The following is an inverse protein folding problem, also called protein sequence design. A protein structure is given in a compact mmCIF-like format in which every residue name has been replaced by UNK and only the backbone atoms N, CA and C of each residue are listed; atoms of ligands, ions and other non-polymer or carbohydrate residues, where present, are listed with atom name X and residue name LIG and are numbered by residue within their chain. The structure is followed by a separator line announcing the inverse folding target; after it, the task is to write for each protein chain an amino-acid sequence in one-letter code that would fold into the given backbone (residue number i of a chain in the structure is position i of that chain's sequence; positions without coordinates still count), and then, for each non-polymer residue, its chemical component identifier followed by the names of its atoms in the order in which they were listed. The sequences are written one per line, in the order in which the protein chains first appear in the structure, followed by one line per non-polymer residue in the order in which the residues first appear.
data_IF_072794678290
#
_entry.id   IF_072794678290
#
_cell.length_a   1.000
_cell.length_b   1.000
_cell.length_c   1.000
_cell.angle_alpha   90.00
_cell.angle_beta   90.00
_cell.angle_gamma   90.00
#
_symmetry.space_group_name_H-M   'P 1'
#
loop_
_entity.id
_entity.type
_entity.pdbx_description
1 polymer ?
#
# COMPACT_ATOMS: atom_id res chain seq x y z
N UNK A 1 -1.01 10.27 -10.19
CA UNK A 1 -0.14 10.32 -8.98
C UNK A 1 -0.28 8.90 -8.68
N UNK A 2 -1.08 8.02 -8.89
CA UNK A 2 -0.43 6.55 -7.92
C UNK A 2 0.66 6.23 -9.16
N UNK A 3 0.68 5.84 -10.81
CA UNK A 3 1.54 5.63 -11.49
C UNK A 3 2.79 6.12 -11.40
N UNK A 4 2.85 7.42 -10.79
CA UNK A 4 4.08 8.20 -10.79
C UNK A 4 4.66 7.91 -9.69
N UNK A 5 4.02 7.54 -8.62
CA UNK A 5 4.63 6.78 -7.19
C UNK A 5 4.81 5.39 -7.23
N UNK A 6 4.19 4.72 -8.04
CA UNK A 6 4.95 3.56 -8.48
C UNK A 6 5.90 2.68 -9.10
N UNK A 7 6.12 3.49 -9.99
CA UNK A 7 7.30 3.56 -11.29
C UNK A 7 8.55 4.15 -10.62
N UNK A 8 8.58 5.55 -9.72
CA UNK A 8 9.58 6.11 -9.31
C UNK A 8 10.26 5.71 -7.74
N UNK A 9 11.62 4.94 -7.93
CA UNK A 9 11.69 4.70 -6.75
C UNK A 9 11.72 5.75 -5.20
N UNK A 10 11.96 5.24 -3.86
CA UNK A 10 11.11 5.55 -2.76
C UNK A 10 12.43 7.29 -3.00
N UNK A 11 13.74 6.48 -3.05
CA UNK A 11 14.60 7.63 -2.77
C UNK A 11 14.24 8.84 -3.73
N UNK A 12 14.33 8.37 -5.13
CA UNK A 12 14.12 9.54 -6.15
C UNK A 12 13.02 10.63 -5.16
N UNK A 13 11.86 10.04 -4.89
CA UNK A 13 10.68 11.12 -4.23
C UNK A 13 11.36 11.76 -2.60
N UNK A 14 11.66 10.75 -1.88
CA UNK A 14 12.22 11.65 -0.75
C UNK A 14 13.59 12.74 -1.47
N UNK A 15 14.55 12.61 -2.36
CA UNK A 15 15.03 13.23 -2.82
C UNK A 15 14.32 14.74 -3.44
N UNK A 16 13.46 14.30 -4.61
CA UNK A 16 12.73 15.60 -4.66
C UNK A 16 12.15 16.53 -3.36
N UNK A 17 11.33 15.77 -2.51
CA UNK A 17 10.79 16.31 -1.35
C UNK A 17 11.59 17.33 -0.25
N UNK A 18 13.07 16.51 -0.54
CA UNK A 18 14.24 17.11 -0.22
C UNK A 18 14.51 18.88 -0.29
N UNK A 19 14.59 18.32 -1.82
CA UNK A 19 15.28 19.92 -2.23
C UNK A 19 13.65 20.21 -2.74
N UNK A 20 12.73 20.46 -2.55
CA UNK A 20 11.47 21.33 -2.25
C UNK A 20 11.49 22.04 -0.95
N UNK A 21 11.41 21.16 0.11
CA UNK A 21 11.64 22.05 1.45
C UNK A 21 13.02 22.56 1.70
N UNK A 22 14.05 22.04 1.48
CA UNK A 22 15.27 23.12 1.30
C UNK A 22 15.35 24.39 0.18
N UNK A 23 14.66 24.11 -1.00
CA UNK A 23 14.74 25.04 -2.07
C UNK A 23 13.28 26.45 -0.86
N UNK A 24 12.36 26.19 -0.34
CA UNK A 24 11.38 26.53 0.37
C UNK A 24 12.03 27.30 1.64
N UNK A 25 12.64 26.46 2.46
CA UNK A 25 13.80 27.22 3.40
C UNK A 25 14.31 28.40 2.89
N UNK A 26 15.64 27.91 1.88
CA UNK A 26 16.35 28.93 1.31
C UNK A 26 15.73 30.37 0.57
N UNK A 27 14.35 30.01 0.06
CA UNK A 27 13.72 31.04 -0.87
C UNK A 27 13.41 31.97 0.38
N UNK A 28 12.35 31.33 1.49
CA UNK A 28 12.19 32.54 2.71
C UNK A 28 13.69 32.87 3.46
N UNK A 29 14.43 32.50 3.75
CA UNK A 29 15.44 32.99 4.47
C UNK A 29 16.55 34.00 3.22
N UNK A 30 16.42 33.81 1.94
CA UNK A 30 16.67 34.78 0.80
C UNK A 30 15.79 36.39 1.13
N UNK A 31 14.73 35.63 0.51
CA UNK A 31 13.37 36.72 0.97
C UNK A 31 13.65 37.64 1.81
N UNK A 32 13.46 37.25 3.13
CA UNK A 32 13.76 37.99 4.60
C UNK A 32 15.26 38.37 4.40
N UNK A 33 16.30 38.25 4.17
CA UNK A 33 17.26 38.93 3.92
C UNK A 33 17.84 40.15 3.36
N UNK A 34 17.17 39.90 1.88
CA UNK A 34 16.60 41.01 1.25
C UNK A 34 15.89 42.17 1.47
N UNK A 35 14.82 41.80 2.22
CA UNK A 35 13.54 42.91 2.67
C UNK A 35 13.62 43.28 4.02
N UNK A 36 14.35 42.62 4.81
CA UNK A 36 14.26 42.96 5.99
C UNK A 36 15.92 43.89 6.62
N UNK A 37 15.57 45.07 7.70
CA UNK A 37 17.04 45.26 8.04
C UNK A 37 17.41 44.16 9.01
N UNK A 38 18.81 44.12 9.53
CA UNK A 38 19.31 43.08 10.26
C UNK A 38 18.61 43.02 11.92
N UNK A 39 18.07 44.25 12.31
CA UNK A 39 17.31 44.04 13.45
C UNK A 39 16.26 43.57 13.27
N UNK A 40 15.30 43.45 12.37
CA UNK A 40 14.06 43.32 12.11
C UNK A 40 14.58 41.58 11.59
N UNK A 41 15.58 40.82 11.81
CA UNK A 41 16.05 39.62 10.92
C UNK A 41 16.40 39.07 12.20
N UNK A 42 16.53 39.84 13.26
CA UNK A 42 17.20 38.66 14.28
C UNK A 42 15.47 38.66 15.34
N UNK A 43 14.49 39.83 15.55
CA UNK A 43 13.80 39.26 15.55
C UNK A 43 12.59 38.82 15.83
N UNK A 44 12.35 38.24 14.25
CA UNK A 44 11.92 37.21 13.20
C UNK A 44 12.35 35.54 13.67
N UNK A 45 13.45 36.37 13.54
CA UNK A 45 14.53 35.04 13.79
C UNK A 45 14.27 33.98 15.07
N UNK A 46 14.03 34.58 16.06
CA UNK A 46 13.77 34.48 17.80
C UNK A 46 12.74 34.05 17.82
N UNK A 47 11.56 34.68 17.34
CA UNK A 47 10.12 34.61 17.01
C UNK A 47 9.94 33.24 16.58
N UNK A 48 10.40 32.84 15.49
CA UNK A 48 10.19 31.91 14.95
C UNK A 48 10.70 30.72 15.79
N UNK A 49 12.24 30.65 15.96
CA UNK A 49 12.68 29.83 17.10
C UNK A 49 11.72 28.97 18.00
N UNK A 50 10.87 30.05 18.66
CA UNK A 50 9.72 29.70 19.93
C UNK A 50 8.80 28.43 19.48
N UNK A 51 8.71 29.06 17.93
CA UNK A 51 7.30 28.63 17.12
C UNK A 51 7.87 27.30 16.75
N UNK A 52 9.06 26.65 16.55
CA UNK A 52 9.59 25.91 15.96
C UNK A 52 9.43 24.37 16.47
N UNK A 53 9.47 24.80 17.58
CA UNK A 53 9.28 23.36 18.69
C UNK A 53 7.55 22.84 18.57
N UNK A 54 6.44 23.94 18.63
CA UNK A 54 5.50 23.55 18.50
C UNK A 54 4.97 22.47 17.25
N UNK A 55 5.41 23.63 16.06
CA UNK A 55 5.09 23.39 15.32
C UNK A 55 5.64 21.61 14.51
N UNK A 56 6.81 21.24 15.33
CA UNK A 56 7.64 20.03 15.10
C UNK A 56 6.87 18.91 15.81
N UNK A 57 6.36 19.78 16.91
CA UNK A 57 5.97 18.30 17.92
C UNK A 57 4.30 18.37 17.06
N UNK A 58 3.38 19.07 16.61
CA UNK A 58 2.67 19.14 16.21
C UNK A 58 2.36 18.28 14.57
N UNK A 59 3.40 18.41 14.02
CA UNK A 59 3.90 17.14 12.91
C UNK A 59 4.42 16.19 13.31
N UNK A 60 5.47 16.67 14.09
CA UNK A 60 5.92 14.54 14.59
C UNK A 60 3.99 13.88 14.99
N UNK A 61 3.27 14.67 15.65
CA UNK A 61 1.95 14.34 16.02
C UNK A 61 1.38 13.26 14.52
N UNK A 62 1.04 14.07 13.70
CA UNK A 62 0.49 13.69 12.38
C UNK A 62 1.25 12.75 12.05
N UNK A 63 2.59 12.52 11.81
CA UNK A 63 3.35 11.36 11.09
C UNK A 63 2.65 10.36 11.95
N UNK A 64 2.67 10.20 13.45
CA UNK A 64 2.67 8.99 13.88
C UNK A 64 1.35 8.01 13.75
N UNK A 65 0.54 9.64 13.90
CA UNK A 65 -1.15 9.23 13.19
C UNK A 65 -1.20 8.51 11.57
N UNK A 66 -0.79 9.23 10.64
CA UNK A 66 -0.46 8.65 9.75
C UNK A 66 0.43 7.55 9.18
N UNK A 67 0.88 7.01 10.18
CA UNK A 67 2.13 6.03 9.77
C UNK A 67 1.03 4.98 10.59
N UNK A 68 0.40 4.94 11.62
CA UNK A 68 -0.76 3.83 11.85
C UNK A 68 -1.61 3.48 11.30
N UNK A 69 -2.39 5.08 10.65
CA UNK A 69 -3.37 4.53 9.52
C UNK A 69 -2.81 3.72 8.39
N UNK A 70 -1.77 4.02 7.99
CA UNK A 70 -1.19 3.72 6.63
C UNK A 70 -0.72 2.62 7.35
N UNK A 71 0.04 1.76 7.73
CA UNK A 71 0.10 0.40 8.40
C UNK A 71 -1.00 -0.47 8.67
N UNK A 72 -2.21 0.26 9.03
CA UNK A 72 -3.31 -0.90 9.04
C UNK A 72 -3.91 -0.95 8.36
N UNK A 73 -3.72 -0.28 7.11
CA UNK A 73 -4.08 -0.75 5.47
C UNK A 73 -2.82 -1.65 5.02
N UNK A 74 -1.95 -1.71 5.23
CA UNK A 74 -0.50 -2.63 4.76
C UNK A 74 -0.88 -4.11 6.11
N UNK A 75 -1.51 -4.10 6.66
CA UNK A 75 -1.74 -5.36 7.70
C UNK A 75 -3.03 -5.95 7.05
N UNK A 76 -4.30 -5.18 7.27
CA UNK A 76 -5.26 -5.30 6.29
C UNK A 76 -5.12 -6.28 5.03
N UNK A 77 -4.29 -5.54 4.41
CA UNK A 77 -3.79 -6.30 2.88
C UNK A 77 -3.84 -7.86 3.17
N UNK A 78 -2.24 -7.87 3.69
CA UNK A 78 -1.69 -8.99 4.06
C UNK A 78 -2.77 -10.05 4.82
N UNK A 79 -3.68 -9.91 5.87
CA UNK A 79 -4.69 -10.56 6.68
C UNK A 79 -5.69 -11.18 5.13
N UNK A 80 -6.54 -10.09 4.52
CA UNK A 80 -6.74 -10.29 3.04
C UNK A 80 -6.33 -11.31 1.80
N UNK A 81 -4.39 -11.70 1.90
CA UNK A 81 -4.25 -12.05 0.69
C UNK A 81 -3.32 -13.84 1.62
N UNK A 82 -3.71 -13.93 3.01
CA UNK A 82 -3.67 -14.91 3.82
C UNK A 82 -4.77 -15.57 3.73
N UNK A 83 -6.05 -14.64 3.96
CA UNK A 83 -7.52 -15.26 4.22
C UNK A 83 -7.74 -16.12 2.82
N UNK A 84 -7.29 -15.31 1.63
CA UNK A 84 -7.46 -15.90 0.19
C UNK A 84 -6.78 -17.42 0.01
N UNK A 85 -5.60 -17.33 0.63
CA UNK A 85 -4.62 -18.29 -0.01
C UNK A 85 -5.12 -19.43 1.70
N UNK A 86 -5.59 -19.50 2.75
CA UNK A 86 -6.08 -20.18 3.30
C UNK A 86 -7.50 -20.80 2.48
N UNK A 87 -8.59 -20.29 2.49
CA UNK A 87 -9.60 -20.46 1.60
C UNK A 87 -9.71 -21.38 0.03
N UNK A 88 -8.59 -21.10 -0.34
CA UNK A 88 -8.04 -21.67 -1.70
C UNK A 88 -7.16 -23.28 -1.16
N UNK A 89 -6.59 -23.55 -0.10
CA UNK A 89 -6.45 -24.48 0.74
C UNK A 89 -7.13 -24.91 0.71
N UNK A 90 -8.26 -24.93 1.86
CA UNK A 90 -9.83 -25.55 2.11
C UNK A 90 -10.10 -26.02 0.86
N UNK A 91 -10.57 -25.57 0.04
CA UNK A 91 -10.98 -25.37 -1.16
C UNK A 91 -10.73 -26.75 -2.08
N UNK A 92 -9.45 -26.39 -2.30
CA UNK A 92 -8.58 -28.27 -2.34
C UNK A 92 -8.18 -29.09 -2.04
N UNK A 93 -8.85 -29.11 -0.75
CA UNK A 93 -9.20 -29.96 0.45
C UNK A 93 -10.52 -30.91 -0.07
N UNK A 94 -10.99 -30.13 0.40
CA UNK A 94 -12.90 -30.40 -0.25
C UNK A 94 -13.03 -30.77 -1.33
N UNK A 95 -12.42 -30.59 -2.39
CA UNK A 95 -12.02 -30.70 -4.02
C UNK A 95 -11.15 -32.55 -3.78
N UNK A 96 -10.51 -32.83 -3.18
CA UNK A 96 -9.79 -33.74 -3.06
C UNK A 96 -10.61 -34.73 -2.09
N UNK A 97 -11.33 -34.79 -1.67
CA UNK A 97 -12.48 -35.56 -0.51
C UNK A 97 -13.58 -35.72 -1.65
N UNK A 98 -13.52 -35.18 -3.11
CA UNK A 98 -14.51 -36.12 -3.85
C UNK A 98 -14.63 -36.88 -4.41
N UNK A 99 -15.60 -38.43 -3.85
CA UNK A 99 -15.14 -39.68 -4.46
C UNK A 99 -15.03 -39.90 -5.75
N UNK A 100 -15.35 -39.31 -6.64
CA UNK A 100 -15.07 -39.16 -8.28
C UNK A 100 -13.91 -38.13 -8.55
N UNK A 101 -12.57 -38.83 -8.54
CA UNK A 101 -11.65 -37.49 -8.55
C UNK A 101 -11.75 -37.39 -10.63
N UNK A 102 -12.55 -37.99 -11.09
CA UNK A 102 -11.97 -37.42 -12.45
C UNK A 102 -12.78 -36.63 -13.05
N UNK A 103 -14.17 -36.02 -11.73
CA UNK A 103 -14.37 -34.47 -12.01
C UNK A 103 -13.28 -33.52 -11.13
N UNK A 104 -12.97 -33.74 -10.11
CA UNK A 104 -12.36 -33.14 -9.08
C UNK A 104 -10.99 -32.83 -10.19
N UNK A 105 -10.52 -33.51 -10.55
CA UNK A 105 -8.86 -32.95 -11.11
C UNK A 105 -9.21 -31.81 -12.30
N UNK A 106 -10.15 -31.77 -13.23
CA UNK A 106 -10.23 -30.49 -13.91
C UNK A 106 -10.08 -29.69 -13.06
N UNK A 107 -11.05 -29.06 -12.11
CA UNK A 107 -11.33 -28.10 -11.50
C UNK A 107 -10.12 -28.01 -9.90
N UNK A 108 -9.25 -28.58 -9.72
CA UNK A 108 -8.38 -28.57 -8.99
C UNK A 108 -6.92 -27.82 -10.14
N UNK A 109 -7.18 -28.24 -11.28
CA UNK A 109 -6.50 -27.76 -12.60
C UNK A 109 -6.92 -26.16 -12.59
N UNK A 110 -8.18 -25.90 -12.69
CA UNK A 110 -8.35 -24.40 -13.26
C UNK A 110 -7.93 -23.76 -11.41
N UNK A 111 -8.25 -24.51 -10.26
CA UNK A 111 -8.03 -23.98 -8.96
C UNK A 111 -6.68 -23.56 -9.29
N UNK A 112 -5.33 -24.01 -9.48
CA UNK A 112 -3.93 -24.37 -9.58
C UNK A 112 -3.73 -23.25 -10.44
N UNK A 113 -4.14 -22.88 -11.68
CA UNK A 113 -3.84 -22.30 -12.49
C UNK A 113 -4.32 -20.48 -11.90
N UNK A 114 -5.80 -20.28 -11.80
CA UNK A 114 -6.05 -19.26 -10.74
C UNK A 114 -4.93 -18.65 -9.83
N UNK A 115 -4.48 -19.65 -8.58
CA UNK A 115 -3.35 -19.36 -7.87
C UNK A 115 -2.00 -18.81 -8.34
N UNK A 116 -1.73 -19.44 -9.17
CA UNK A 116 -0.18 -18.98 -10.37
C UNK A 116 -0.25 -18.07 -10.81
N UNK A 117 -1.47 -18.13 -11.43
CA UNK A 117 -1.90 -16.67 -12.46
C UNK A 117 -1.70 -15.48 -11.65
N UNK A 118 -2.91 -15.02 -10.20
CA UNK A 118 -2.78 -14.39 -8.86
C UNK A 118 -1.53 -14.01 -8.44
N UNK A 119 -0.65 -15.04 -7.79
CA UNK A 119 0.84 -15.05 -7.53
C UNK A 119 1.68 -14.47 -8.44
N UNK A 120 1.65 -14.41 -9.69
CA UNK A 120 2.49 -13.98 -10.62
C UNK A 120 2.38 -13.05 -11.22
N UNK A 121 1.26 -12.63 -11.56
CA UNK A 121 0.80 -11.63 -12.10
C UNK A 121 0.01 -10.29 -11.72
N UNK A 122 -1.08 -10.75 -10.52
CA UNK A 122 -1.88 -9.53 -10.51
C UNK A 122 -1.14 -8.77 -9.42
N UNK A 123 0.05 -8.92 -8.86
CA UNK A 123 0.93 -7.95 -7.99
C UNK A 123 0.96 -6.71 -8.57
N UNK A 124 1.21 -6.72 -9.90
CA UNK A 124 1.50 -5.70 -10.68
C UNK A 124 0.30 -4.81 -11.02
N UNK A 125 -0.87 -4.93 -11.11
CA UNK A 125 -2.12 -4.31 -11.34
C UNK A 125 -2.95 -3.92 -9.99
N UNK A 126 -2.65 -4.90 -8.80
CA UNK A 126 -2.81 -4.69 -7.77
C UNK A 126 -2.57 -3.53 -6.92
N UNK A 127 -1.14 -3.30 -7.22
CA UNK A 127 0.42 -2.38 -7.10
C UNK A 127 -0.65 -0.69 -7.06
N UNK A 128 -1.23 -1.14 -8.73
CA UNK A 128 -2.13 0.26 -9.47
C UNK A 128 -3.23 -0.06 -8.60
N UNK A 129 -4.24 -1.07 -8.37
CA UNK A 129 -5.07 -0.94 -7.74
C UNK A 129 -6.51 -0.76 -8.84
N UNK A 130 -5.60 -1.21 -10.20
CA UNK A 130 -6.44 -1.67 -11.38
C UNK A 130 -6.94 -3.46 -10.85
N UNK A 131 -8.14 -3.78 -10.90
CA UNK A 131 -9.44 -4.79 -10.28
C UNK A 131 -9.67 -5.03 -11.05
N UNK A 132 -10.15 -4.25 -12.49
CA UNK A 132 -10.98 -4.53 -13.45
C UNK A 132 -10.51 -5.26 -14.46
N UNK A 133 -8.90 -5.80 -14.61
CA UNK A 133 -8.56 -6.49 -15.20
C UNK A 133 -7.46 -7.45 -15.07
N UNK A 134 -7.64 -8.11 -14.14
CA UNK A 134 -7.03 -9.02 -13.56
C UNK A 134 -6.54 -10.16 -13.99
N UNK A 135 -5.07 -10.36 -14.53
CA UNK A 135 -4.74 -11.81 -15.15
C UNK A 135 -5.99 -12.57 -15.08
N UNK A 136 -5.65 -13.10 -13.34
CA UNK A 136 -6.24 -14.26 -12.73
C UNK A 136 -7.91 -14.42 -12.79
N UNK A 137 -8.38 -12.99 -13.28
CA UNK A 137 -9.80 -13.22 -13.51
C UNK A 137 -10.73 -13.74 -14.04
N UNK A 138 -10.21 -14.43 -15.40
CA UNK A 138 -10.14 -15.36 -16.35
C UNK A 138 -10.23 -16.61 -15.91
N UNK A 139 -9.28 -17.46 -15.69
CA UNK A 139 -9.00 -18.24 -14.28
C UNK A 139 -10.07 -18.53 -13.39
N UNK A 140 -10.40 -17.31 -12.87
CA UNK A 140 -10.97 -17.68 -11.73
C UNK A 140 -12.88 -18.21 -11.87
N UNK A 141 -12.81 -16.86 -13.36
CA UNK A 141 -14.12 -17.25 -13.64
C UNK A 141 -14.82 -18.57 -14.26
N UNK A 142 -13.45 -19.02 -14.97
CA UNK A 142 -13.71 -20.70 -15.52
C UNK A 142 -13.69 -21.61 -14.08
N UNK A 143 -12.47 -21.57 -13.00
CA UNK A 143 -12.92 -22.43 -11.52
C UNK A 143 -14.47 -22.28 -11.02
N UNK A 144 -14.98 -21.00 -11.47
CA UNK A 144 -16.31 -20.87 -10.83
C UNK A 144 -17.44 -21.63 -11.73
N UNK A 145 -17.28 -21.75 -13.05
CA UNK A 145 -18.64 -22.42 -14.09
C UNK A 145 -18.12 -23.70 -13.74
N UNK A 146 -16.62 -24.08 -13.70
CA UNK A 146 -16.53 -25.64 -13.20
C UNK A 146 -17.06 -26.14 -12.44
N UNK A 147 -17.52 -25.71 -10.96
CA UNK A 147 -17.46 -25.93 -9.54
C UNK A 147 -19.15 -25.36 -9.69
N UNK A 148 -19.53 -24.54 -10.62
CA UNK A 148 -21.13 -24.74 -10.51
C UNK A 148 -21.70 -25.79 -11.43
N UNK A 149 -20.74 -25.90 -12.97
CA UNK A 149 -21.54 -27.19 -13.26
C UNK A 149 -21.45 -28.63 -12.65
N UNK A 150 -20.34 -28.89 -11.65
CA UNK A 150 -20.15 -29.82 -11.09
C UNK A 150 -21.29 -29.65 -9.86
N UNK A 151 -21.79 -28.48 -8.74
CA UNK A 151 -22.67 -28.80 -8.33
C UNK A 151 -23.85 -28.90 -8.74
N UNK A 152 -24.55 -28.46 -9.81
CA UNK A 152 -25.52 -28.22 -10.81
C UNK A 152 -26.15 -29.35 -11.25
N UNK A 153 -24.91 -30.43 -11.51
CA UNK A 153 -24.91 -31.86 -12.60
C UNK A 153 -25.83 -32.48 -11.74
N UNK A 154 -26.56 -33.39 -12.23
CA UNK A 154 -27.77 -34.50 -11.75
C UNK A 154 -27.52 -35.64 -11.28
N UNK A 155 -26.40 -35.71 -10.74
CA UNK A 155 -25.62 -37.04 -10.75
C UNK A 155 -24.80 -36.92 -8.84
N UNK A 156 -24.98 -35.76 -8.50
CA UNK A 156 -23.51 -35.37 -7.23
C UNK A 156 -24.78 -35.39 -6.38
N UNK A 157 -24.55 -36.09 -4.70
CA UNK A 157 -25.65 -36.18 -3.49
C UNK A 157 -25.61 -34.74 -2.89
N UNK A 158 -26.11 -34.24 -2.27
CA UNK A 158 -26.59 -32.52 -2.05
C UNK A 158 -25.62 -32.38 -0.74
N UNK A 159 -25.09 -33.13 0.16
CA UNK A 159 -24.44 -32.59 1.01
C UNK A 159 -23.10 -31.75 1.12
N UNK A 160 -22.10 -32.74 -0.28
CA UNK A 160 -20.59 -32.80 -0.62
C UNK A 160 -20.94 -31.15 -1.36
N UNK A 161 -21.69 -30.79 -1.97
CA UNK A 161 -22.11 -30.24 -2.97
C UNK A 161 -22.04 -28.72 -2.34
N UNK A 162 -23.33 -28.77 -1.34
CA UNK A 162 -23.74 -27.53 0.14
C UNK A 162 -21.93 -26.99 0.69
N UNK A 163 -21.18 -27.90 0.68
CA UNK A 163 -20.12 -27.55 1.34
C UNK A 163 -18.68 -26.83 0.39
N UNK A 164 -19.23 -27.45 -1.08
CA UNK A 164 -17.95 -27.11 -2.37
C UNK A 164 -18.71 -25.56 -2.24
N UNK A 165 -19.65 -25.32 -2.64
CA UNK A 165 -20.38 -23.84 -3.26
C UNK A 165 -20.03 -22.81 -2.45
N UNK A 166 -20.38 -23.32 -0.90
CA UNK A 166 -19.71 -22.81 0.34
C UNK A 166 -18.21 -22.47 0.30
N UNK A 167 -17.56 -22.86 0.13
CA UNK A 167 -15.65 -23.10 -0.18
C UNK A 167 -15.44 -22.14 -1.12
N UNK A 168 -15.73 -22.32 -2.41
CA UNK A 168 -16.34 -21.46 -3.62
C UNK A 168 -16.29 -19.79 -3.24
N UNK A 169 -17.24 -19.97 -2.63
CA UNK A 169 -18.45 -18.65 -2.06
C UNK A 169 -17.07 -17.58 -1.19
N UNK A 170 -16.98 -18.24 0.12
CA UNK A 170 -15.76 -18.01 0.69
C UNK A 170 -14.57 -17.59 -0.27
N UNK A 171 -13.62 -18.28 -1.05
CA UNK A 171 -12.45 -18.03 -2.15
C UNK A 171 -13.13 -16.65 -2.82
N UNK A 172 -14.31 -16.68 -3.06
CA UNK A 172 -14.94 -15.37 -4.12
C UNK A 172 -14.72 -14.30 -3.08
N UNK A 173 -15.00 -14.40 -1.99
CA UNK A 173 -15.36 -12.64 -0.79
C UNK A 173 -13.66 -12.53 -0.64
N UNK A 174 -12.98 -13.86 -0.27
CA UNK A 174 -11.58 -13.27 0.24
C UNK A 174 -10.96 -12.38 -1.09
N UNK A 175 -11.01 -13.04 -2.60
CA UNK A 175 -10.41 -12.52 -3.43
C UNK A 175 -10.97 -11.24 -3.88
N UNK A 176 -12.61 -11.34 -3.51
CA UNK A 176 -13.25 -9.60 -3.74
C UNK A 176 -12.29 -8.54 -2.60
N UNK A 177 -12.20 -9.30 -1.00
CA UNK A 177 -11.39 -8.79 -0.36
C UNK A 177 -10.10 -7.74 -0.79
N UNK A 178 -9.25 -8.58 -1.13
CA UNK A 178 -8.24 -8.70 -1.66
C UNK A 178 -8.38 -7.35 -2.64
N UNK A 179 -8.83 -7.53 -3.59
CA UNK A 179 -9.15 -6.27 -4.34
C UNK A 179 -9.73 -4.89 -3.70
N UNK A 180 -10.65 -5.47 -3.05
CA UNK A 180 -11.27 -4.03 -2.26
C UNK A 180 -10.02 -3.28 -1.60
N UNK A 181 -9.10 -3.90 -0.85
CA UNK A 181 -8.18 -3.42 -0.55
C UNK A 181 -7.22 -2.91 -0.96
N UNK A 182 -6.74 -3.34 -2.38
CA UNK A 182 -6.25 -2.54 -3.08
C UNK A 182 -6.54 -1.56 -4.19
N UNK A 183 -7.80 -0.79 -3.70
CA UNK A 183 -8.44 -0.15 -4.38
C UNK A 183 -8.20 1.22 -3.31
N UNK A 184 -8.02 0.49 -1.91
CA UNK A 184 -7.96 1.45 -0.89
C UNK A 184 -6.68 2.75 -1.31
N UNK A 185 -6.78 4.12 -1.05
CA UNK A 185 -5.80 5.36 -1.10
C UNK A 185 -5.97 5.59 0.10
N UNK A 186 -4.57 5.97 0.13
CA UNK A 186 -3.94 6.98 1.45
C UNK A 186 -5.42 8.21 1.60
N UNK A 187 -6.18 8.78 2.42
CA UNK A 187 -6.67 10.19 2.65
C UNK A 187 -6.48 11.19 1.87
N UNK A 188 -6.55 11.88 0.86
CA UNK A 188 -5.98 12.42 -0.05
C UNK A 188 -5.78 13.81 1.32
N UNK A 189 -6.71 14.41 2.01
CA UNK A 189 -6.47 15.28 2.64
C UNK A 189 -5.09 14.87 4.14
N UNK A 190 -5.08 13.90 3.94
CA UNK A 190 -3.92 13.58 5.14
C UNK A 190 -2.30 13.67 4.41
N UNK A 191 -2.48 13.45 3.24
CA UNK A 191 -1.18 13.89 2.12
C UNK A 191 -1.38 15.48 2.00
N UNK A 192 -2.03 16.25 1.50
CA UNK A 192 -2.46 17.66 1.83
C UNK A 192 -1.97 17.96 3.50
N UNK A 193 -2.23 17.85 4.42
CA UNK A 193 -2.00 18.21 5.67
C UNK A 193 -1.00 18.09 5.96
N UNK A 194 -0.34 16.94 5.62
CA UNK A 194 1.49 16.78 5.87
C UNK A 194 2.13 17.69 5.16
N UNK A 195 2.05 17.64 3.74
CA UNK A 195 2.74 18.44 2.75
C UNK A 195 2.13 20.04 3.11
N UNK A 196 1.25 20.61 3.70
CA UNK A 196 1.21 22.26 4.08
C UNK A 196 1.80 22.35 5.67
N UNK A 197 1.72 21.39 6.37
CA UNK A 197 2.48 21.25 7.73
C UNK A 197 3.96 21.22 7.73
N UNK A 198 4.20 20.02 6.82
CA UNK A 198 5.75 19.89 6.18
C UNK A 198 6.31 21.41 6.06
N UNK A 199 5.31 21.94 5.24
CA UNK A 199 6.25 23.14 4.56
C UNK A 199 5.73 24.38 5.21
N UNK A 200 5.02 24.51 6.18
CA UNK A 200 4.97 25.40 7.29
C UNK A 200 6.17 25.28 8.07
N UNK A 201 6.72 24.00 8.42
CA UNK A 201 7.97 24.01 9.23
C UNK A 201 9.45 24.56 8.83
N UNK A 202 9.11 24.29 7.29
CA UNK A 202 10.29 24.27 6.07
C UNK A 202 10.33 26.10 6.31
N UNK A 203 9.72 27.02 6.03
CA UNK A 203 8.97 28.36 5.85
C UNK A 203 9.66 28.83 7.74
N UNK A 204 9.08 28.58 8.44
CA UNK A 204 9.79 28.75 9.76
C UNK A 204 11.06 28.65 10.01
N UNK A 205 11.56 27.48 9.79
CA UNK A 205 13.22 27.33 10.07
C UNK A 205 13.86 28.01 8.66
N UNK A 206 13.25 28.78 8.08
CA UNK A 206 14.04 29.71 6.95
C UNK A 206 14.41 30.93 7.05
N UNK A 207 13.58 31.35 8.17
CA UNK A 207 12.85 32.36 9.38
C UNK A 207 14.35 32.41 9.96
N UNK A 208 14.10 31.33 11.11
CA UNK A 208 15.39 31.19 12.02
C UNK A 208 16.65 31.06 11.75
N UNK A 209 16.81 30.74 10.32
CA UNK A 209 18.44 30.42 10.14
C UNK A 209 18.71 31.79 9.18
N UNK A 210 17.96 32.96 9.42
CA UNK A 210 18.66 34.03 8.86
C UNK A 210 19.76 34.47 9.73
N UNK A 211 19.94 34.54 11.18
CA UNK A 211 20.78 35.13 11.52
C UNK A 211 22.10 33.90 11.97
N UNK A 212 21.97 32.91 11.23
CA UNK A 212 23.32 31.40 11.36
C UNK A 212 24.10 31.40 10.49
N UNK A 213 25.69 31.38 11.15
CA UNK A 213 26.90 31.27 9.72
C UNK A 213 26.35 30.53 9.16
N UNK A 214 25.94 29.01 9.72
CA UNK A 214 26.13 27.76 9.20
C UNK A 214 24.13 27.34 8.38
N UNK A 215 24.33 28.01 7.44
CA UNK A 215 22.81 27.05 7.01
C UNK A 215 22.73 26.04 6.31
N UNK A 216 23.85 25.48 6.41
CA UNK A 216 23.95 23.85 5.40
C UNK A 216 23.38 23.03 6.88
N UNK A 217 23.87 23.24 7.45
CA UNK A 217 23.50 21.90 9.32
C UNK A 217 22.08 22.40 9.46
N UNK A 218 21.15 23.06 8.95
CA UNK A 218 19.95 23.70 9.94
C UNK A 218 18.69 22.93 8.99
N UNK A 219 19.44 23.07 6.78
CA UNK A 219 18.70 22.38 6.09
C UNK A 219 18.86 21.28 6.04
N UNK A 220 19.76 20.53 6.86
CA UNK A 220 19.56 18.84 7.23
C UNK A 220 18.63 18.29 7.80
N UNK A 221 17.88 18.95 8.29
CA UNK A 221 16.24 18.98 9.45
C UNK A 221 15.38 18.88 8.18
N UNK A 222 15.24 19.57 6.83
CA UNK A 222 14.24 18.95 5.91
C UNK A 222 14.50 17.65 5.42
N UNK A 223 15.19 17.02 5.81
CA UNK A 223 15.35 15.28 5.57
C UNK A 223 14.19 14.85 6.39
N UNK A 224 14.00 15.21 7.46
CA UNK A 224 13.14 15.00 8.66
C UNK A 224 11.75 14.74 7.75
N UNK A 225 10.81 15.79 7.37
CA UNK A 225 9.84 15.91 6.81
C UNK A 225 9.48 15.37 5.22
N UNK A 226 10.58 14.97 4.49
CA UNK A 226 10.90 14.53 3.68
C UNK A 226 11.61 13.06 3.53
N UNK A 227 11.82 12.63 4.26
CA UNK A 227 11.27 10.90 4.59
C UNK A 227 10.26 10.40 5.54
N UNK A 228 10.06 11.26 6.00
CA UNK A 228 8.69 10.86 6.77
C UNK A 228 7.30 10.66 5.96
N UNK A 229 7.36 11.83 5.14
CA UNK A 229 6.65 12.02 3.98
C UNK A 229 6.63 10.87 3.21
N UNK A 230 7.68 10.37 2.70
CA UNK A 230 8.45 9.41 1.87
C UNK A 230 8.01 8.17 2.24
N UNK A 231 7.88 7.77 3.73
CA UNK A 231 7.96 6.67 4.41
C UNK A 231 6.43 6.53 4.11
N UNK A 232 5.64 7.50 4.31
CA UNK A 232 3.63 7.26 4.38
C UNK A 232 3.65 6.81 3.12
N UNK A 233 3.63 8.13 2.11
CA UNK A 233 3.25 7.41 0.56
C UNK A 233 4.01 6.23 -0.08
N UNK A 234 5.12 5.73 0.43
CA UNK A 234 5.49 4.04 0.32
C UNK A 234 4.14 3.21 0.61
N UNK A 235 3.82 3.29 2.74
CA UNK A 235 2.82 2.62 3.24
C UNK A 235 1.59 2.91 2.75
N UNK A 236 0.97 3.90 1.98
CA UNK A 236 0.25 4.48 1.56
C UNK A 236 -0.89 3.23 0.40
N UNK A 237 0.51 2.27 -0.43
CA UNK A 237 0.50 1.51 -1.64
C UNK A 237 0.46 0.26 -1.12
N UNK A 238 -0.55 -0.14 -0.48
CA UNK A 238 0.03 -1.81 0.63
C UNK A 238 0.91 -2.86 -1.00
N UNK A 239 0.19 -2.63 -1.66
CA UNK A 239 0.61 -3.50 -3.33
C UNK A 239 1.93 -3.30 -3.88
N UNK A 240 2.08 -1.48 -3.53
CA UNK A 240 3.31 -0.66 -3.99
C UNK A 240 4.36 -0.52 -3.64
N UNK A 241 5.75 -0.97 -3.88
CA UNK A 241 6.60 -0.26 -3.30
C UNK A 241 7.75 -1.43 -2.39
N UNK A 242 8.66 -0.98 -1.86
CA UNK A 242 9.76 -1.48 -1.05
C UNK A 242 9.13 -2.50 0.18
N UNK A 243 7.96 -1.97 0.65
CA UNK A 243 7.39 -2.65 1.42
C UNK A 243 5.65 -3.16 1.35
N UNK A 244 5.93 -3.91 0.47
CA UNK A 244 4.81 -4.55 -0.10
C UNK A 244 3.76 -5.35 0.94
N UNK A 245 2.67 -5.83 0.34
CA UNK A 245 2.10 -7.04 0.99
C UNK A 245 2.73 -8.35 0.17
N UNK A 246 2.81 -9.59 1.29
CA UNK A 246 3.52 -10.69 0.09
C UNK A 246 2.52 -11.57 -0.33
N UNK A 247 2.78 -11.49 -1.58
CA UNK A 247 2.04 -12.75 -2.33
C UNK A 247 2.38 -14.27 -2.29
N UNK A 248 3.85 -14.28 -1.41
CA UNK A 248 4.09 -15.35 -1.33
C UNK A 248 2.90 -16.93 -0.80
N UNK A 249 2.14 -16.64 0.00
CA UNK A 249 0.90 -17.56 0.97
C UNK A 249 -0.03 -18.01 -0.64
N UNK A 250 -0.23 -17.12 -1.19
CA UNK A 250 -1.05 -17.78 -2.71
C UNK A 250 -0.09 -18.27 -3.60
N UNK A 251 1.10 -17.82 -3.83
CA UNK A 251 2.59 -19.34 -4.44
C UNK A 251 2.66 -20.39 -3.62
N UNK A 252 2.80 -20.18 -2.57
CA UNK A 252 3.01 -21.53 -1.43
C UNK A 252 1.91 -22.39 -1.99
N UNK A 253 0.73 -22.47 -1.85
CA UNK A 253 -0.78 -22.60 -2.09
C UNK A 253 -0.83 -23.49 -3.70
N UNK A 254 -0.15 -22.91 -4.13
CA UNK A 254 -0.25 -22.97 -5.62
C UNK A 254 0.84 -24.22 -6.01
N UNK A 255 1.72 -24.29 -5.58
CA UNK A 255 3.03 -25.33 -5.82
C UNK A 255 2.46 -26.41 -5.09
N UNK A 256 1.89 -26.23 -3.87
CA UNK A 256 1.58 -26.89 -3.29
C UNK A 256 0.99 -28.20 -3.64
N UNK A 257 -0.53 -27.83 -4.34
CA UNK A 257 -1.18 -28.22 -5.57
C UNK A 257 -0.36 -29.01 -6.79
N UNK A 258 1.06 -28.23 -6.85
CA UNK A 258 1.52 -28.38 -8.51
C UNK A 258 2.07 -29.90 -8.08
N UNK A 259 2.80 -30.12 -6.29
CA UNK A 259 3.66 -31.24 -6.17
C UNK A 259 2.93 -32.23 -5.37
N UNK A 260 1.76 -32.11 -5.19
CA UNK A 260 0.32 -32.85 -5.01
C UNK A 260 -0.96 -32.88 -5.80
N UNK A 261 -0.54 -33.47 -7.04
CA UNK A 261 -1.78 -33.93 -7.79
C UNK A 261 -2.28 -35.06 -7.38
#
# INVERSE_FOLDING_TARGET
MRELLIDTPSWVIALVLFIFFAGVSLGCRAIIRKRCSEKRCEELSDESSRLLTGLAATFAFFIGFAVTVTWGAVATGQDAVENQAARAQQMSWNLNNIPNQSDADPILKDLQVYLATAADKDGYYLARGDTTNLPSMRPFDAFQDAVHKYAYSSTTPGPEVSGLVTAASNLTNASASVSAVAQRSLPLLLAILLLVTGTFIAIVMGISTTNTSRPLLLTAWCIIPALSITVIAALAFPFAGDISVDLSPIKAVAEQMANHP
#
